data_IF_209099661837
#
_entry.id   IF_209099661837
#
_cell.length_a   1.000
_cell.length_b   1.000
_cell.length_c   1.000
_cell.angle_alpha   90.00
_cell.angle_beta   90.00
_cell.angle_gamma   90.00
#
_symmetry.space_group_name_H-M   'P 1'
#
loop_
_entity.id
_entity.type
_entity.pdbx_description
1 polymer ?
#
# COMPACT_ATOMS: atom_id res chain seq x y z
N UNK A 1 -7.24 28.12 5.27
CA UNK A 1 -7.76 27.18 4.07
C UNK A 1 -8.21 26.18 4.83
N UNK A 2 -9.27 25.67 5.09
CA UNK A 2 -10.04 24.14 5.36
C UNK A 2 -10.00 23.30 4.04
N UNK A 3 -9.97 21.96 5.09
CA UNK A 3 -9.77 21.31 4.36
C UNK A 3 -10.97 20.52 3.67
N UNK A 4 -11.33 20.98 2.32
CA UNK A 4 -12.82 20.11 1.73
C UNK A 4 -12.35 19.63 0.30
N UNK A 5 -13.32 19.06 0.06
CA UNK A 5 -13.91 18.78 -1.25
C UNK A 5 -12.77 19.10 -2.58
N UNK A 6 -11.80 18.63 -3.37
CA UNK A 6 -11.06 19.23 -4.29
C UNK A 6 -9.94 20.31 -4.00
N UNK A 7 -9.39 20.19 -2.78
CA UNK A 7 -8.52 20.65 -2.21
C UNK A 7 -7.05 19.84 -2.51
N UNK A 8 -6.22 20.14 -2.62
CA UNK A 8 -4.93 19.04 -2.26
C UNK A 8 -4.07 19.67 -1.04
N UNK A 9 -3.73 18.38 -0.49
CA UNK A 9 -3.50 18.49 1.04
C UNK A 9 -1.81 18.21 1.16
N UNK A 10 -0.75 18.91 1.47
CA UNK A 10 0.18 18.00 1.74
C UNK A 10 0.53 17.91 3.21
N UNK A 11 0.85 16.43 3.03
CA UNK A 11 0.78 15.70 4.23
C UNK A 11 1.81 15.20 4.66
N UNK A 12 2.15 14.75 5.88
CA UNK A 12 3.16 14.01 6.49
C UNK A 12 2.86 13.11 7.42
N UNK A 13 3.43 11.52 7.80
CA UNK A 13 2.44 10.64 8.41
C UNK A 13 3.75 9.95 9.43
N UNK A 14 2.79 9.40 10.07
CA UNK A 14 3.51 8.05 10.51
C UNK A 14 2.65 7.16 10.75
N UNK A 15 2.81 5.93 9.87
CA UNK A 15 1.73 4.43 9.45
C UNK A 15 2.68 3.41 10.98
N UNK A 16 1.74 2.88 11.67
CA UNK A 16 2.06 1.73 12.87
C UNK A 16 1.21 0.73 12.81
N UNK A 17 1.22 -0.39 13.77
CA UNK A 17 0.71 -1.31 13.77
C UNK A 17 -0.07 -1.22 14.75
N UNK A 18 -0.79 -2.51 15.47
CA UNK A 18 -1.46 -2.11 16.69
C UNK A 18 -1.09 -2.01 17.85
N UNK A 19 0.32 -2.98 18.19
CA UNK A 19 1.31 -3.12 19.25
C UNK A 19 2.58 -2.07 18.90
N UNK A 20 2.14 -1.02 18.48
CA UNK A 20 2.73 0.63 17.83
C UNK A 20 4.31 0.50 17.48
N UNK A 21 4.70 -0.93 16.55
CA UNK A 21 6.04 -0.84 15.82
C UNK A 21 5.73 -0.08 14.17
N UNK A 22 6.76 0.50 14.54
CA UNK A 22 6.26 1.57 13.33
C UNK A 22 6.71 0.69 11.79
N UNK A 23 5.54 1.03 10.83
CA UNK A 23 5.29 0.19 9.34
C UNK A 23 5.95 1.29 8.51
N UNK A 24 5.99 2.23 8.11
CA UNK A 24 6.14 3.18 7.25
C UNK A 24 6.22 4.59 8.11
N UNK A 25 6.94 6.12 7.00
CA UNK A 25 7.14 6.72 8.01
C UNK A 25 7.17 8.05 6.61
N UNK A 26 6.25 8.85 6.47
CA UNK A 26 6.26 10.19 5.61
C UNK A 26 7.30 11.63 6.66
N UNK A 27 8.08 11.57 6.21
CA UNK A 27 8.72 13.13 6.89
C UNK A 27 8.91 14.18 6.25
N UNK A 28 8.42 13.76 4.64
CA UNK A 28 8.86 14.94 3.75
C UNK A 28 7.12 15.17 3.17
N UNK A 29 6.74 16.41 3.37
CA UNK A 29 5.41 16.74 2.57
C UNK A 29 5.14 16.17 1.77
N UNK A 30 4.09 15.37 1.51
CA UNK A 30 3.82 15.09 -0.01
C UNK A 30 2.31 15.44 -0.50
N UNK A 31 2.47 15.97 -0.85
CA UNK A 31 1.06 16.61 -2.21
C UNK A 31 -0.28 15.47 -2.16
N UNK A 32 -1.50 15.18 -1.76
CA UNK A 32 -2.00 14.42 -2.00
C UNK A 32 -3.39 15.51 -2.84
N UNK A 33 -4.96 14.77 -3.28
CA UNK A 33 -5.71 14.91 -3.81
C UNK A 33 -7.10 14.80 -3.26
N UNK A 34 -7.58 15.86 -2.51
CA UNK A 34 -8.76 15.42 -1.58
C UNK A 34 -9.97 15.14 -2.11
N UNK A 35 -10.75 14.19 -2.05
CA UNK A 35 -11.79 13.86 -3.23
C UNK A 35 -11.52 13.12 -4.62
N UNK A 36 -10.21 12.57 -4.53
CA UNK A 36 -9.38 11.61 -5.59
C UNK A 36 -9.61 9.89 -5.29
N UNK A 37 -8.37 9.70 -5.85
CA UNK A 37 -7.70 8.37 -5.19
C UNK A 37 -6.81 8.32 -5.01
N UNK A 38 -5.89 9.55 -4.34
CA UNK A 38 -4.78 9.78 -3.77
C UNK A 38 -5.00 9.00 -2.06
N UNK A 39 -5.89 9.37 -1.41
CA UNK A 39 -6.24 8.86 -0.16
C UNK A 39 -7.07 8.00 -0.02
N UNK A 40 -7.41 7.32 1.53
CA UNK A 40 -8.25 6.35 2.00
C UNK A 40 -9.08 7.17 2.26
N UNK A 41 -10.64 6.55 2.08
CA UNK A 41 -12.01 7.14 2.09
C UNK A 41 -11.84 7.60 3.73
N UNK A 42 -11.56 6.76 4.30
CA UNK A 42 -11.55 7.03 6.51
C UNK A 42 -10.78 8.65 6.25
N UNK A 43 -9.08 8.57 5.58
CA UNK A 43 -8.49 9.48 6.00
C UNK A 43 -8.93 10.95 5.43
N UNK A 44 -9.46 10.49 4.18
CA UNK A 44 -10.06 11.73 3.61
C UNK A 44 -11.55 12.60 4.37
N UNK A 45 -11.98 11.80 4.96
CA UNK A 45 -13.45 11.97 5.78
C UNK A 45 -12.88 12.62 7.39
N UNK A 46 -12.00 12.12 7.73
CA UNK A 46 -10.74 12.50 8.85
C UNK A 46 -10.35 14.09 8.84
N UNK A 47 -9.84 14.11 7.69
CA UNK A 47 -9.10 15.42 7.41
C UNK A 47 -10.21 16.83 6.70
N UNK A 48 -11.13 16.13 6.55
CA UNK A 48 -12.29 17.20 6.34
C UNK A 48 -12.46 17.86 7.48
N UNK A 49 -12.59 19.54 7.34
CA UNK A 49 -12.68 20.83 7.98
C UNK A 49 -11.19 21.19 8.68
N UNK A 50 -10.49 20.24 8.96
CA UNK A 50 -9.36 20.36 9.13
C UNK A 50 -8.25 21.72 8.67
N UNK A 51 -7.14 22.14 9.20
CA UNK A 51 -6.18 23.31 8.39
C UNK A 51 -5.17 22.93 8.66
N UNK A 52 -4.22 23.94 8.02
CA UNK A 52 -2.55 23.56 8.43
C UNK A 52 -2.23 23.74 9.57
N UNK A 53 -1.64 22.58 9.85
CA UNK A 53 -0.58 22.84 11.28
C UNK A 53 -1.44 21.53 12.27
N UNK A 54 -2.54 20.92 12.02
CA UNK A 54 -4.05 20.30 12.81
C UNK A 54 -2.88 18.80 12.12
N UNK A 55 -3.09 18.07 13.96
CA UNK A 55 -2.37 16.45 13.81
C UNK A 55 -3.93 15.58 13.80
N UNK A 56 -3.96 14.75 13.14
CA UNK A 56 -5.36 13.77 12.59
C UNK A 56 -4.52 12.09 13.38
N UNK A 57 -5.22 12.15 14.54
CA UNK A 57 -5.00 10.40 14.44
C UNK A 57 -5.82 9.28 14.54
N UNK A 58 -5.31 8.53 13.76
CA UNK A 58 -6.85 7.67 12.89
C UNK A 58 -6.20 5.62 13.39
N UNK A 59 -7.50 5.38 13.97
CA UNK A 59 -7.09 4.04 13.91
C UNK A 59 -8.44 3.36 12.86
N UNK A 60 -7.21 2.98 11.82
CA UNK A 60 -8.17 2.23 10.49
C UNK A 60 -8.18 0.68 10.83
N UNK A 61 -9.24 0.07 10.94
CA UNK A 61 -9.76 -1.58 10.61
C UNK A 61 -8.98 -1.85 9.09
N UNK A 62 -8.79 -3.26 9.01
CA UNK A 62 -8.31 -4.08 7.72
C UNK A 62 -8.97 -3.30 6.23
N UNK A 63 -10.66 -3.61 6.52
CA UNK A 63 -11.95 -2.92 5.90
C UNK A 63 -11.42 -1.56 5.56
N UNK A 64 -10.81 -0.45 6.12
CA UNK A 64 -10.83 0.90 6.15
C UNK A 64 -9.57 0.67 5.32
N UNK A 65 -8.85 0.52 5.45
CA UNK A 65 -7.55 0.48 4.40
C UNK A 65 -6.84 -0.47 3.46
N UNK A 66 -6.10 -1.31 3.85
CA UNK A 66 -5.75 -3.02 3.03
C UNK A 66 -6.72 -3.49 2.91
N UNK A 67 -8.07 -3.55 3.41
CA UNK A 67 -8.59 -5.22 3.53
C UNK A 67 -8.64 -6.07 4.19
N UNK A 68 -9.85 -6.84 4.26
CA UNK A 68 -9.47 -7.65 5.27
C UNK A 68 -8.11 -9.27 4.23
N UNK A 69 -7.91 -9.76 5.40
CA UNK A 69 -6.90 -10.61 4.67
C UNK A 69 -8.14 -11.91 3.88
N UNK A 70 -7.28 -12.44 3.01
CA UNK A 70 -8.11 -13.29 2.38
C UNK A 70 -7.36 -14.89 2.25
N UNK A 71 -7.99 -15.45 2.68
CA UNK A 71 -7.24 -16.82 2.22
C UNK A 71 -7.33 -17.38 1.20
N UNK A 72 -8.17 -17.20 0.45
CA UNK A 72 -8.23 -17.56 -1.28
C UNK A 72 -7.25 -17.27 -2.08
N UNK A 73 -6.60 -16.43 -1.34
CA UNK A 73 -5.46 -15.43 -2.51
C UNK A 73 -4.07 -16.43 -1.72
N UNK A 74 -3.93 -17.12 -1.13
CA UNK A 74 -3.02 -18.09 0.01
C UNK A 74 -2.64 -19.54 -1.16
N UNK A 75 -1.72 -19.57 -2.01
CA UNK A 75 -1.42 -20.67 -2.67
C UNK A 75 -0.67 -21.54 -2.33
N UNK A 76 -0.64 -22.92 -2.19
CA UNK A 76 0.41 -23.82 -1.96
C UNK A 76 0.76 -24.35 -2.86
N UNK A 77 2.35 -23.71 -3.44
CA UNK A 77 2.80 -24.76 -4.36
C UNK A 77 4.00 -25.67 -4.31
N UNK A 78 4.16 -26.26 -5.37
CA UNK A 78 5.32 -27.38 -5.23
C UNK A 78 6.85 -26.51 -4.96
N UNK A 79 7.39 -26.69 -4.34
CA UNK A 79 8.97 -26.26 -4.57
C UNK A 79 9.44 -26.49 -5.80
N UNK A 80 9.18 -27.49 -5.54
CA UNK A 80 10.35 -28.36 -6.98
C UNK A 80 10.17 -27.02 -8.35
N UNK A 81 9.04 -26.47 -8.50
CA UNK A 81 8.26 -25.24 -9.51
C UNK A 81 9.49 -24.34 -10.07
N UNK A 82 10.02 -23.85 -8.69
CA UNK A 82 10.78 -22.29 -7.97
C UNK A 82 12.52 -22.72 -7.83
N UNK A 83 13.12 -21.12 -8.36
CA UNK A 83 14.72 -21.36 -8.49
C UNK A 83 14.88 -21.83 -7.15
N UNK A 84 16.14 -22.47 -6.92
CA UNK A 84 16.72 -22.78 -5.08
C UNK A 84 17.33 -21.44 -4.28
N UNK A 85 17.57 -20.59 -5.20
CA UNK A 85 17.26 -19.40 -4.09
C UNK A 85 16.38 -18.28 -4.13
N UNK A 86 15.06 -19.25 -4.17
CA UNK A 86 13.77 -18.44 -3.84
C UNK A 86 13.88 -18.27 -1.94
N UNK A 87 13.60 -16.89 -1.92
CA UNK A 87 13.85 -16.70 -0.35
C UNK A 87 12.22 -16.20 0.57
N UNK A 88 11.85 -16.21 1.72
CA UNK A 88 10.70 -15.88 2.24
C UNK A 88 10.81 -14.28 2.44
N UNK A 89 9.92 -13.60 2.37
CA UNK A 89 9.68 -12.47 1.53
C UNK A 89 10.10 -11.89 0.37
N UNK A 90 10.45 -12.40 -0.62
CA UNK A 90 10.58 -12.41 -2.07
C UNK A 90 9.06 -12.37 -2.80
N UNK A 91 8.44 -11.34 -3.68
CA UNK A 91 7.89 -11.09 -4.28
C UNK A 91 8.00 -11.84 -5.93
N UNK A 92 6.87 -12.04 -6.38
CA UNK A 92 6.87 -12.62 -7.33
C UNK A 92 5.66 -12.52 -8.49
N UNK A 93 5.88 -11.81 -9.28
CA UNK A 93 4.93 -11.38 -10.52
C UNK A 93 4.30 -12.50 -10.88
N UNK A 94 2.36 -12.67 -11.03
CA UNK A 94 2.18 -13.49 -11.22
C UNK A 94 2.02 -14.50 -12.71
N UNK A 95 2.40 -13.31 -13.23
CA UNK A 95 2.42 -13.93 -15.02
C UNK A 95 3.79 -14.61 -15.06
N UNK A 96 4.69 -14.41 -14.01
CA UNK A 96 6.56 -15.30 -13.88
C UNK A 96 5.85 -16.75 -13.29
N UNK A 97 4.96 -16.59 -12.70
CA UNK A 97 4.73 -18.17 -11.92
C UNK A 97 4.83 -19.12 -12.61
N UNK A 98 5.79 -20.52 -12.53
CA UNK A 98 6.34 -21.15 -13.13
C UNK A 98 4.75 -21.78 -14.03
N UNK A 99 4.55 -22.42 -14.80
CA UNK A 99 3.96 -23.81 -15.46
C UNK A 99 3.67 -24.84 -14.24
N UNK A 100 2.42 -25.06 -14.02
CA UNK A 100 2.11 -25.74 -13.23
C UNK A 100 1.61 -25.82 -11.83
N UNK A 101 1.80 -24.84 -11.39
CA UNK A 101 1.36 -23.66 -10.65
C UNK A 101 0.18 -24.18 -10.44
N UNK A 102 -1.33 -23.17 -9.67
CA UNK A 102 -2.83 -23.47 -9.51
C UNK A 102 -2.93 -22.64 -10.26
N UNK A 103 -4.01 -23.60 -11.11
CA UNK A 103 -4.72 -22.53 -12.24
C UNK A 103 -5.56 -21.51 -11.69
N UNK A 104 -6.00 -21.55 -11.00
CA UNK A 104 -7.15 -20.11 -10.26
C UNK A 104 -6.20 -19.53 -9.54
N UNK A 105 -4.82 -19.39 -9.55
CA UNK A 105 -3.71 -18.55 -8.82
C UNK A 105 -3.84 -17.19 -10.48
N UNK A 106 -4.75 -15.83 -10.19
CA UNK A 106 -4.38 -14.76 -10.91
C UNK A 106 -3.12 -14.65 -11.79
N UNK A 107 -3.04 -14.25 -12.89
CA UNK A 107 -1.64 -14.06 -13.70
C UNK A 107 -1.23 -12.13 -13.24
N UNK A 108 -2.36 -11.41 -13.26
CA UNK A 108 -1.91 -10.02 -12.98
C UNK A 108 -2.07 -9.98 -11.64
N UNK A 109 -1.52 -10.12 -10.47
CA UNK A 109 -0.94 -10.26 -9.01
C UNK A 109 -0.09 -10.93 -9.01
N UNK A 110 0.72 -9.62 -7.88
CA UNK A 110 2.16 -9.71 -7.30
C UNK A 110 1.50 -10.91 -6.16
N UNK A 111 2.59 -11.89 -5.73
CA UNK A 111 2.71 -12.62 -4.62
C UNK A 111 3.72 -12.58 -3.94
N UNK A 112 3.45 -12.88 -2.35
CA UNK A 112 4.40 -12.60 -1.51
C UNK A 112 5.07 -14.13 -1.01
N UNK A 113 6.15 -14.56 -1.44
CA UNK A 113 7.02 -15.59 -0.43
C UNK A 113 6.59 -15.96 0.97
N UNK A 114 5.40 -16.11 1.65
CA UNK A 114 5.46 -15.82 3.20
C UNK A 114 5.81 -16.95 3.76
N UNK A 115 5.93 -18.25 3.33
CA UNK A 115 6.88 -19.67 3.98
C UNK A 115 7.62 -20.50 2.99
N UNK A 116 8.46 -20.96 3.24
CA UNK A 116 9.46 -21.70 2.14
C UNK A 116 9.77 -23.14 3.14
N UNK A 117 8.76 -24.32 2.86
CA UNK A 117 9.21 -25.80 3.24
C UNK A 117 9.88 -26.43 2.42
N UNK A 118 10.27 -27.86 2.51
CA UNK A 118 11.44 -28.68 1.96
C UNK A 118 10.62 -28.99 0.47
N UNK A 119 9.59 -29.15 0.21
CA UNK A 119 8.83 -29.75 -0.59
C UNK A 119 7.25 -28.90 -1.14
N UNK A 120 6.85 -27.98 -0.13
CA UNK A 120 6.31 -26.56 -1.21
C UNK A 120 6.93 -25.27 -0.56
N UNK A 121 5.90 -24.50 -1.53
CA UNK A 121 6.14 -23.12 -0.95
C UNK A 121 4.92 -22.79 -0.69
N UNK A 122 4.43 -21.66 0.50
CA UNK A 122 3.51 -21.10 0.12
C UNK A 122 3.63 -19.45 -0.45
N UNK A 123 2.46 -19.23 -0.95
CA UNK A 123 2.61 -17.87 -2.24
C UNK A 123 1.09 -17.14 -1.78
N UNK A 124 1.27 -16.08 -1.00
CA UNK A 124 -0.01 -15.13 -0.61
C UNK A 124 0.21 -13.96 -2.07
N UNK A 125 -1.21 -13.65 -2.15
CA UNK A 125 -1.89 -12.77 -3.04
C UNK A 125 -2.52 -11.66 -2.26
N UNK A 126 -2.23 -11.52 -1.59
CA UNK A 126 -3.07 -10.69 -0.21
C UNK A 126 -1.58 -9.32 -0.28
N UNK A 127 -2.42 -7.98 0.33
CA UNK A 127 -1.23 -6.73 0.42
C UNK A 127 -0.52 -7.61 1.39
N UNK A 128 0.44 -6.51 1.68
CA UNK A 128 1.83 -7.14 2.86
C UNK A 128 1.06 -6.60 4.37
N UNK A 129 -0.01 -5.63 3.91
CA UNK A 129 -0.93 -5.03 5.35
C UNK A 129 -1.81 -5.48 5.30
N UNK A 130 -2.70 -6.35 4.77
CA UNK A 130 -4.07 -6.87 4.58
C UNK A 130 -4.46 -7.44 5.91
N UNK A 131 -5.51 -7.42 6.49
CA UNK A 131 -6.08 -8.13 8.07
C UNK A 131 -5.89 -7.40 9.02
N UNK A 132 -4.35 -6.56 8.92
CA UNK A 132 -3.75 -5.79 10.13
C UNK A 132 -4.36 -4.45 9.88
N UNK A 133 -4.88 -3.96 11.17
CA UNK A 133 -5.77 -3.03 11.85
C UNK A 133 -4.14 -1.94 11.77
N UNK A 134 -4.29 -0.51 11.34
CA UNK A 134 -3.05 0.44 11.44
C UNK A 134 -3.49 1.67 12.47
N UNK A 135 -2.60 2.56 12.99
CA UNK A 135 -2.67 3.61 13.50
C UNK A 135 -1.84 4.49 12.26
N UNK A 136 -2.35 5.09 12.00
CA UNK A 136 -2.08 6.75 11.18
C UNK A 136 -1.79 7.57 12.01
N UNK A 137 -0.62 8.56 12.31
CA UNK A 137 -0.64 9.96 12.69
C UNK A 137 -0.26 10.72 11.58
N UNK A 138 -0.98 11.51 11.13
CA UNK A 138 -1.01 12.20 10.14
C UNK A 138 -0.79 14.10 10.47
N UNK A 139 -0.07 14.71 10.16
CA UNK A 139 0.05 15.89 10.32
C UNK A 139 -0.13 16.98 8.96
N UNK A 140 -1.13 17.92 8.64
CA UNK A 140 -1.15 18.93 7.51
C UNK A 140 0.06 20.12 7.96
N UNK A 141 0.80 19.66 6.49
CA UNK A 141 1.52 20.64 6.33
C UNK A 141 1.25 21.70 5.37
N UNK A 142 0.09 21.68 4.94
CA UNK A 142 0.00 22.55 3.64
C UNK A 142 -1.58 22.15 2.68
N UNK A 143 -2.17 23.18 2.47
CA UNK A 143 -3.41 23.01 1.41
C UNK A 143 -3.65 24.23 0.87
N UNK A 144 -4.20 23.81 -0.59
CA UNK A 144 -4.61 24.70 -1.53
C UNK A 144 -5.74 24.52 -2.35
N UNK A 145 -5.63 25.32 -3.44
CA UNK A 145 -6.79 24.78 -3.94
C UNK A 145 -6.62 23.82 -5.02
N UNK A 146 -7.33 22.70 -5.60
CA UNK A 146 -6.45 21.99 -6.54
C UNK A 146 -6.91 22.55 -7.99
N UNK A 147 -5.68 22.49 -9.37
CA UNK A 147 -5.80 23.23 -10.31
C UNK A 147 -7.15 21.61 -11.05
N UNK A 148 -7.22 22.24 -12.09
CA UNK A 148 -8.67 21.92 -13.27
C UNK A 148 -8.15 20.73 -13.58
N UNK A 149 -6.69 20.46 -14.04
CA UNK A 149 -5.68 19.31 -14.33
C UNK A 149 -6.26 18.21 -13.40
N UNK A 150 -5.56 18.47 -12.12
CA UNK A 150 -5.62 17.49 -10.85
C UNK A 150 -7.16 16.76 -10.35
N UNK A 151 -7.78 17.69 -10.90
CA UNK A 151 -9.72 17.43 -10.52
C UNK A 151 -9.97 16.52 -11.57
N UNK A 152 -8.74 16.73 -12.72
CA UNK A 152 -9.84 15.86 -14.08
C UNK A 152 -9.09 14.88 -14.25
N UNK A 153 -8.04 14.42 -13.77
CA UNK A 153 -6.74 13.61 -13.13
C UNK A 153 -7.41 12.53 -12.56
N UNK A 154 -7.93 13.32 -11.05
CA UNK A 154 -8.28 12.64 -9.82
C UNK A 154 -7.42 12.06 -9.09
N UNK A 155 -5.79 13.06 -9.50
CA UNK A 155 -4.82 13.18 -8.46
C UNK A 155 -3.52 13.90 -8.57
N UNK A 156 -2.57 14.44 -7.83
CA UNK A 156 -1.85 14.82 -7.59
C UNK A 156 -0.47 14.57 -8.36
N UNK A 157 -0.52 12.76 -8.84
CA UNK A 157 0.37 12.31 -9.65
C UNK A 157 1.31 11.44 -8.63
N UNK A 158 0.56 11.42 -7.14
CA UNK A 158 1.32 11.35 -5.56
C UNK A 158 0.07 10.13 -5.12
N UNK A 159 -0.04 8.27 -4.54
CA UNK A 159 -0.82 7.74 -4.37
C UNK A 159 -0.13 7.55 -2.92
N UNK A 160 -2.03 7.30 -2.18
CA UNK A 160 -1.02 7.39 -0.67
C UNK A 160 -0.78 5.86 -0.29
N UNK A 161 -0.58 4.37 -0.89
CA UNK A 161 0.06 3.89 -1.56
C UNK A 161 0.43 3.22 -2.60
N UNK A 162 0.83 3.46 -3.77
CA UNK A 162 1.25 2.99 -4.50
C UNK A 162 3.07 2.86 -4.44
N UNK A 163 2.52 1.25 -3.84
CA UNK A 163 3.52 0.39 -3.74
C UNK A 163 4.17 0.35 -5.37
N UNK A 164 4.95 0.98 -5.92
CA UNK A 164 5.58 0.07 -6.71
C UNK A 164 6.47 -0.50 -6.54
N UNK A 165 6.65 -1.49 -6.52
CA UNK A 165 7.83 -2.48 -5.67
C UNK A 165 9.28 -2.13 -5.81
N UNK A 166 9.53 -1.32 -5.10
CA UNK A 166 11.01 -0.95 -5.45
C UNK A 166 11.91 -2.13 -5.34
N UNK A 167 12.26 -2.72 -6.93
CA UNK A 167 13.15 -3.20 -7.19
C UNK A 167 14.33 -3.47 -6.37
N UNK A 168 14.30 -4.34 -5.50
CA UNK A 168 15.54 -4.06 -4.84
C UNK A 168 16.91 -3.83 -5.65
N UNK A 169 17.55 -2.32 -5.34
CA UNK A 169 18.36 -1.79 -6.80
C UNK A 169 19.12 -2.31 -7.38
N UNK A 170 18.96 -2.23 -8.41
CA UNK A 170 20.30 -2.35 -9.46
C UNK A 170 21.04 -1.62 -9.65
N UNK A 171 21.81 -1.39 -8.56
CA UNK A 171 22.69 -0.86 -8.46
C UNK A 171 24.12 -1.82 -9.44
N UNK A 172 24.66 -1.15 -10.55
CA UNK A 172 25.23 -1.50 -11.75
C UNK A 172 25.16 -1.12 -12.94
N UNK A 173 25.43 -0.75 -13.46
CA UNK A 173 26.30 -0.10 -14.35
C UNK A 173 26.56 -0.25 -15.86
N UNK A 174 26.49 0.44 -16.70
CA UNK A 174 26.73 0.42 -17.86
C UNK A 174 25.88 0.23 -19.17
#
# INVERSE_FOLDING_TARGET
MEITDQCVVALTWTLKDTLGETLDVLDEPVEFLVGGQDLLARVEQALQGHTVGSRVQLHLEPEDAFGDYDEEKVFLEARSLFPPDLEEGMTIEGHALPQGTNPDAPRDMIYTVTELYPEHVVLDGNHPLAGIAIRLDIQVAGVREATEEEIGTGTCGTGFFRVQPQAPGNNLLH
#
